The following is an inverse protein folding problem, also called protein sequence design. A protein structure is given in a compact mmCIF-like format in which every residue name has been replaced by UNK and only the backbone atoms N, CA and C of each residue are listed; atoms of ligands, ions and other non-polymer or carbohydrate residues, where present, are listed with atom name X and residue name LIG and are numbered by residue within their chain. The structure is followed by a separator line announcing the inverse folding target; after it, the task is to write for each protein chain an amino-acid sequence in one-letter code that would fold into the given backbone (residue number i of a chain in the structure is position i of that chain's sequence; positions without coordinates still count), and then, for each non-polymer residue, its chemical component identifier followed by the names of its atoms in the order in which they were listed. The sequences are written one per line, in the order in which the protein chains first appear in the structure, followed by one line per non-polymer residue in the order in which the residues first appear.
data_IF_956866760383
#
_entry.id   IF_956866760383
#
_cell.length_a   1.000
_cell.length_b   1.000
_cell.length_c   1.000
_cell.angle_alpha   90.00
_cell.angle_beta   90.00
_cell.angle_gamma   90.00
#
_symmetry.space_group_name_H-M   'P 1'
#
loop_
_entity.id
_entity.type
_entity.pdbx_description
1 polymer ?
#
# COMPACT_ATOMS: atom_id res chain seq x y z
N UNK A 1 25.22 19.60 -64.57
CA UNK A 1 25.63 18.62 -64.74
C UNK A 1 25.01 18.70 -62.45
N UNK A 2 24.37 18.32 -62.38
CA UNK A 2 23.92 18.58 -61.00
C UNK A 2 23.18 17.35 -60.05
N UNK A 3 24.57 17.11 -59.72
CA UNK A 3 24.76 16.12 -58.51
C UNK A 3 25.75 15.97 -57.37
N UNK A 4 25.86 16.68 -56.57
CA UNK A 4 26.62 16.83 -55.06
C UNK A 4 26.40 17.04 -54.14
N UNK A 5 25.10 17.22 -53.39
CA UNK A 5 25.61 17.40 -51.95
C UNK A 5 24.04 17.17 -51.86
N UNK A 6 24.35 15.50 -51.27
CA UNK A 6 23.47 14.62 -50.75
C UNK A 6 23.84 13.41 -49.48
N UNK A 7 25.61 14.39 -49.03
CA UNK A 7 25.96 13.98 -48.25
C UNK A 7 26.82 14.65 -46.61
N UNK A 8 25.93 15.49 -46.14
CA UNK A 8 25.73 16.06 -44.84
C UNK A 8 24.86 15.81 -43.62
N UNK A 9 24.08 14.80 -43.97
CA UNK A 9 22.90 14.14 -42.97
C UNK A 9 23.83 13.40 -42.08
N UNK A 10 24.32 14.39 -40.94
CA UNK A 10 24.55 14.68 -39.35
C UNK A 10 24.41 12.87 -38.93
N UNK A 11 25.78 12.22 -38.98
CA UNK A 11 25.80 10.77 -38.20
C UNK A 11 25.28 10.86 -36.79
N UNK A 12 25.61 12.03 -36.02
CA UNK A 12 25.64 12.58 -34.93
C UNK A 12 23.80 12.55 -34.55
N UNK A 13 23.18 12.57 -35.42
CA UNK A 13 21.64 12.58 -35.61
C UNK A 13 21.28 11.29 -34.92
N UNK A 14 21.76 10.37 -35.81
CA UNK A 14 21.80 8.94 -36.15
C UNK A 14 21.66 8.36 -34.81
N UNK A 15 23.06 8.63 -34.29
CA UNK A 15 23.13 8.32 -32.89
C UNK A 15 22.48 9.20 -31.84
N UNK A 16 21.89 10.06 -31.41
CA UNK A 16 21.55 10.45 -30.81
C UNK A 16 20.01 9.87 -30.51
N UNK A 17 19.27 9.73 -32.00
CA UNK A 17 17.95 9.10 -31.99
C UNK A 17 18.08 7.05 -32.22
N UNK A 18 19.44 6.47 -32.10
CA UNK A 18 19.69 5.28 -31.19
C UNK A 18 19.49 4.98 -29.64
N UNK A 19 20.52 6.19 -29.42
CA UNK A 19 20.50 7.07 -27.82
C UNK A 19 18.78 6.89 -27.36
N UNK A 20 18.42 7.45 -28.17
CA UNK A 20 16.97 8.05 -27.07
C UNK A 20 16.01 6.66 -27.14
N UNK A 21 16.49 5.83 -28.20
CA UNK A 21 15.23 4.69 -28.46
C UNK A 21 15.77 3.52 -27.77
N UNK A 22 17.30 3.40 -27.36
CA UNK A 22 17.56 3.09 -26.11
C UNK A 22 16.96 3.35 -24.62
N UNK A 23 16.65 4.40 -24.44
CA UNK A 23 16.32 4.90 -23.38
C UNK A 23 15.23 5.08 -23.19
N UNK A 24 14.36 5.19 -24.21
CA UNK A 24 12.82 4.72 -24.37
C UNK A 24 12.69 3.31 -24.12
N UNK A 25 13.00 2.31 -24.60
CA UNK A 25 12.90 1.20 -24.49
C UNK A 25 13.73 0.49 -22.88
N UNK A 26 14.48 1.21 -22.42
CA UNK A 26 14.87 0.85 -20.78
C UNK A 26 13.83 1.63 -19.91
N UNK A 27 13.38 2.97 -20.19
CA UNK A 27 11.88 3.17 -19.54
C UNK A 27 10.71 2.76 -19.66
N UNK A 28 10.23 2.06 -21.19
CA UNK A 28 9.42 1.20 -21.70
C UNK A 28 9.63 -0.60 -20.67
N UNK A 29 10.63 -0.76 -20.51
CA UNK A 29 10.99 -1.93 -19.92
C UNK A 29 10.73 -2.04 -18.36
N UNK A 30 11.12 -0.96 -18.25
CA UNK A 30 11.32 -0.27 -16.79
C UNK A 30 9.65 0.05 -16.18
N UNK A 31 8.86 0.41 -16.79
CA UNK A 31 7.32 1.10 -16.66
C UNK A 31 6.46 -0.55 -17.01
N UNK A 32 6.72 -1.38 -17.75
CA UNK A 32 6.06 -2.56 -18.37
C UNK A 32 7.11 -3.61 -17.11
N UNK A 33 7.91 -3.36 -16.35
CA UNK A 33 8.18 -4.31 -15.33
C UNK A 33 7.42 -3.27 -14.18
N UNK A 34 6.88 -2.17 -13.49
CA UNK A 34 6.47 -1.91 -12.68
C UNK A 34 4.67 -2.18 -12.23
N UNK A 35 3.81 -2.49 -13.26
CA UNK A 35 2.70 -3.22 -13.33
C UNK A 35 2.11 -4.23 -13.06
N UNK A 36 3.45 -5.09 -13.07
CA UNK A 36 3.48 -6.70 -12.56
C UNK A 36 4.32 -6.77 -11.27
N UNK A 37 2.96 -6.74 -10.11
CA UNK A 37 3.42 -7.13 -8.91
C UNK A 37 4.77 -6.47 -8.32
N UNK A 38 4.51 -5.47 -7.36
CA UNK A 38 5.43 -4.46 -6.50
C UNK A 38 5.52 -5.83 -5.62
N UNK A 39 6.99 -6.38 -4.81
CA UNK A 39 7.00 -7.00 -4.00
C UNK A 39 5.98 -7.23 -2.96
N UNK A 40 5.53 -6.02 -3.06
CA UNK A 40 4.60 -5.57 -1.13
C UNK A 40 3.21 -6.31 -1.16
N UNK A 41 2.87 -5.97 -2.63
CA UNK A 41 1.79 -6.45 -3.19
C UNK A 41 1.01 -8.16 -2.96
N UNK A 42 2.25 -8.79 -3.31
CA UNK A 42 2.94 -10.32 -2.90
C UNK A 42 2.69 -10.82 -1.75
N UNK A 43 3.29 -9.84 -0.66
CA UNK A 43 3.52 -9.94 0.50
C UNK A 43 2.16 -9.89 1.33
N UNK A 44 1.17 -8.62 1.14
CA UNK A 44 0.02 -8.59 1.34
C UNK A 44 -0.57 -9.74 1.04
N UNK A 45 -0.95 -10.14 -0.54
CA UNK A 45 -1.65 -11.19 -1.06
C UNK A 45 -1.54 -12.18 -0.18
N UNK A 46 -0.15 -12.83 -0.22
CA UNK A 46 0.32 -13.40 0.79
C UNK A 46 -0.25 -13.68 2.72
N UNK A 47 -0.48 -12.55 2.80
CA UNK A 47 -0.73 -12.23 4.28
C UNK A 47 -2.21 -12.29 4.76
N UNK A 48 -2.99 -11.76 3.69
CA UNK A 48 -4.73 -12.33 2.96
C UNK A 48 -4.55 -13.27 3.54
N UNK A 49 -4.32 -14.34 2.72
CA UNK A 49 -4.53 -15.94 2.12
C UNK A 49 -3.92 -16.59 3.83
N UNK A 50 -2.84 -16.04 4.68
CA UNK A 50 -2.58 -16.82 6.00
C UNK A 50 -3.43 -16.19 7.08
N UNK A 51 -4.05 -14.79 6.59
CA UNK A 51 -5.48 -14.49 7.89
C UNK A 51 -6.82 -15.26 7.81
N UNK A 52 -6.63 -15.76 6.08
CA UNK A 52 -7.88 -16.89 5.91
C UNK A 52 -7.81 -18.01 6.53
N UNK A 53 -6.68 -18.22 5.76
CA UNK A 53 -6.06 -20.10 7.21
C UNK A 53 -6.21 -19.45 8.35
N UNK A 54 -5.86 -18.42 9.13
CA UNK A 54 -6.09 -18.60 10.77
C UNK A 54 -7.00 -18.91 11.09
N UNK A 55 -8.13 -18.50 10.31
CA UNK A 55 -10.05 -18.38 10.73
C UNK A 55 -10.34 -19.87 10.54
N UNK A 56 -9.54 -20.62 9.83
CA UNK A 56 -10.23 -22.08 9.81
C UNK A 56 -9.37 -22.94 10.98
N UNK A 57 -8.13 -22.42 11.56
CA UNK A 57 -7.49 -23.00 12.73
C UNK A 57 -8.42 -22.65 14.07
N UNK A 58 -7.96 -23.16 15.32
CA UNK A 58 -8.71 -23.16 16.24
C UNK A 58 -7.83 -21.64 16.75
N UNK A 59 -8.79 -21.07 17.18
CA UNK A 59 -8.61 -19.80 18.01
C UNK A 59 -8.78 -20.02 19.37
N UNK A 60 -9.47 -20.75 19.90
CA UNK A 60 -10.05 -21.29 21.31
C UNK A 60 -10.33 -22.09 21.47
N UNK A 61 -9.25 -22.83 22.31
CA UNK A 61 -9.76 -24.24 22.70
C UNK A 61 -9.81 -25.19 21.53
N UNK A 62 -11.02 -25.80 20.91
CA UNK A 62 -11.64 -26.68 19.62
C UNK A 62 -12.21 -26.06 18.73
N UNK A 63 -12.25 -24.47 19.00
CA UNK A 63 -13.18 -23.65 18.76
C UNK A 63 -12.63 -22.92 17.59
N UNK A 64 -12.65 -22.86 16.22
CA UNK A 64 -12.36 -22.32 14.93
C UNK A 64 -12.88 -20.83 15.16
N UNK A 65 -12.04 -19.63 14.17
CA UNK A 65 -12.64 -18.71 13.79
C UNK A 65 -14.14 -18.37 13.17
N UNK A 66 -13.87 -19.64 12.14
CA UNK A 66 -15.55 -19.68 11.72
C UNK A 66 -16.55 -19.68 12.33
N UNK A 67 -16.23 -20.65 13.13
CA UNK A 67 -17.22 -21.01 14.15
C UNK A 67 -17.55 -19.45 14.99
N UNK A 68 -16.92 -18.74 15.03
CA UNK A 68 -16.89 -17.95 16.36
C UNK A 68 -17.84 -16.73 15.37
N UNK A 69 -17.67 -16.60 13.99
CA UNK A 69 -18.52 -15.74 13.59
C UNK A 69 -20.05 -16.08 12.96
N UNK A 70 -20.13 -17.53 12.90
CA UNK A 70 -21.24 -17.86 12.60
C UNK A 70 -21.78 -18.26 13.94
N UNK A 71 -21.60 -17.79 15.01
CA UNK A 71 -22.47 -17.74 16.42
C UNK A 71 -22.56 -18.96 17.18
N UNK A 72 -21.90 -19.69 17.36
CA UNK A 72 -21.98 -21.25 17.48
C UNK A 72 -22.20 -20.96 19.22
N UNK A 73 -23.25 -21.57 19.79
CA UNK A 73 -23.51 -21.33 21.53
C UNK A 73 -22.36 -22.28 22.19
N UNK A 74 -21.49 -22.81 21.66
CA UNK A 74 -19.99 -23.14 22.61
C UNK A 74 -19.19 -22.25 22.96
N UNK A 75 -19.15 -21.28 22.46
CA UNK A 75 -18.39 -19.90 22.49
C UNK A 75 -19.21 -18.60 23.34
N UNK A 76 -20.08 -18.93 23.85
CA UNK A 76 -21.15 -18.44 24.72
C UNK A 76 -21.01 -17.64 25.90
N UNK A 77 -20.03 -18.78 27.13
CA UNK A 77 -20.52 -18.80 28.13
C UNK A 77 -19.33 -17.55 29.41
N UNK A 78 -18.31 -17.11 28.49
CA UNK A 78 -17.64 -16.53 29.20
C UNK A 78 -17.25 -15.11 28.38
N UNK A 79 -17.11 -14.02 29.52
CA UNK A 79 -16.65 -12.59 29.03
C UNK A 79 -15.42 -12.78 28.42
N UNK A 80 -14.20 -13.57 28.55
CA UNK A 80 -13.23 -13.27 27.88
C UNK A 80 -12.89 -13.93 26.31
N UNK A 81 -14.57 -14.54 26.10
CA UNK A 81 -14.30 -14.64 24.85
C UNK A 81 -14.54 -13.45 24.15
N UNK A 82 -15.24 -12.47 24.34
CA UNK A 82 -15.47 -10.97 23.86
C UNK A 82 -14.28 -10.43 22.92
N UNK A 83 -13.57 -10.83 23.53
CA UNK A 83 -12.56 -9.83 23.14
C UNK A 83 -11.66 -10.31 21.76
N UNK A 84 -11.74 -11.47 21.82
CA UNK A 84 -11.47 -12.54 20.97
C UNK A 84 -12.75 -12.22 19.59
N UNK A 85 -13.89 -12.29 19.80
CA UNK A 85 -15.08 -12.25 18.99
C UNK A 85 -14.59 -10.75 18.55
N UNK A 86 -14.25 -10.20 19.20
CA UNK A 86 -13.78 -8.59 18.17
C UNK A 86 -13.07 -8.81 17.44
N UNK A 87 -11.52 -9.49 17.86
CA UNK A 87 -10.25 -9.26 17.14
C UNK A 87 -10.67 -10.33 15.67
N UNK A 88 -11.73 -11.56 16.03
CA UNK A 88 -12.38 -12.17 14.96
C UNK A 88 -13.03 -11.64 13.21
N UNK A 89 -13.68 -10.41 13.77
CA UNK A 89 -14.56 -9.93 13.32
C UNK A 89 -13.66 -8.29 12.61
N UNK A 90 -12.59 -8.03 13.29
CA UNK A 90 -11.60 -7.04 12.91
C UNK A 90 -10.66 -8.00 11.66
N UNK A 91 -10.16 -9.02 12.13
CA UNK A 91 -9.28 -9.70 11.03
C UNK A 91 -10.37 -9.98 9.99
N UNK A 92 -11.12 -10.15 9.66
CA UNK A 92 -12.28 -10.60 8.41
C UNK A 92 -12.69 -9.19 7.89
N UNK A 93 -13.09 -8.03 8.63
CA UNK A 93 -13.00 -7.04 8.54
C UNK A 93 -12.10 -6.29 7.29
N UNK A 94 -10.99 -5.77 8.27
CA UNK A 94 -9.88 -5.02 7.77
C UNK A 94 -8.77 -6.15 7.06
N UNK A 95 -8.68 -7.17 7.61
CA UNK A 95 -7.89 -8.43 7.54
C UNK A 95 -8.23 -8.48 5.94
N UNK A 96 -9.38 -9.11 5.73
CA UNK A 96 -10.02 -9.91 4.51
C UNK A 96 -10.23 -8.91 3.28
N UNK A 97 -11.72 -8.34 3.86
CA UNK A 97 -12.23 -7.21 3.07
C UNK A 97 -11.75 -6.20 2.57
N UNK A 98 -11.15 -5.31 3.57
CA UNK A 98 -10.55 -3.85 3.23
C UNK A 98 -9.38 -4.48 2.45
N UNK A 99 -8.36 -4.79 3.09
CA UNK A 99 -6.88 -5.42 2.38
C UNK A 99 -7.31 -5.93 0.54
N UNK A 100 -8.08 -7.05 0.94
CA UNK A 100 -8.68 -7.64 -0.67
C UNK A 100 -9.12 -6.38 -1.65
N UNK A 101 -9.94 -5.38 -0.88
CA UNK A 101 -10.88 -4.53 -1.65
C UNK A 101 -9.54 -3.46 -1.96
N UNK A 102 -8.79 -3.70 -1.20
CA UNK A 102 -7.51 -2.14 -1.40
C UNK A 102 -6.48 -2.98 -2.74
N UNK A 103 -6.01 -4.12 -2.68
CA UNK A 103 -5.75 -4.62 -3.95
C UNK A 103 -6.32 -4.87 -4.87
N UNK A 104 -7.57 -4.70 -4.96
CA UNK A 104 -8.38 -5.02 -6.25
C UNK A 104 -8.51 -3.61 -6.62
N UNK A 105 -8.74 -2.35 -5.91
CA UNK A 105 -9.64 -1.49 -6.69
C UNK A 105 -8.36 -0.51 -6.96
N UNK A 106 -6.57 -0.88 -6.17
CA UNK A 106 -6.10 0.14 -6.12
C UNK A 106 -5.99 1.67 -5.82
N UNK A 107 -6.65 1.63 -5.08
CA UNK A 107 -7.03 3.20 -4.61
C UNK A 107 -6.27 3.27 -3.20
N UNK A 108 -5.54 4.28 -2.96
CA UNK A 108 -5.21 4.40 -1.58
C UNK A 108 -5.85 4.84 -0.43
N UNK A 109 -6.77 5.39 -0.95
CA UNK A 109 -7.65 5.37 0.35
C UNK A 109 -8.16 4.30 1.56
N UNK A 110 -8.62 2.92 0.52
CA UNK A 110 -8.35 1.64 0.86
C UNK A 110 -7.59 1.50 1.72
N UNK A 111 -6.56 1.80 0.92
CA UNK A 111 -5.17 1.37 1.74
C UNK A 111 -4.73 1.60 3.22
N UNK A 112 -5.00 2.71 3.28
CA UNK A 112 -5.02 3.81 4.33
C UNK A 112 -6.02 3.73 5.62
N UNK A 113 -7.35 3.03 5.07
CA UNK A 113 -8.36 2.00 5.97
C UNK A 113 -8.17 0.57 6.13
N UNK A 114 -7.47 0.06 5.24
CA UNK A 114 -6.86 -1.44 5.86
C UNK A 114 -5.83 -1.21 6.87
N UNK A 115 -5.10 -0.12 6.83
CA UNK A 115 -3.86 -0.01 7.45
C UNK A 115 -4.31 0.62 8.88
N UNK A 116 -5.31 1.38 9.25
CA UNK A 116 -5.72 1.74 9.93
C UNK A 116 -6.53 0.91 10.93
N UNK A 117 -7.02 -0.47 10.21
CA UNK A 117 -7.89 -1.43 10.56
C UNK A 117 -6.79 -2.28 11.34
N UNK A 118 -6.13 -2.25 10.20
CA UNK A 118 -4.96 -3.63 10.99
C UNK A 118 -4.00 -3.00 12.26
N UNK A 119 -3.88 -1.90 12.30
CA UNK A 119 -3.16 -1.40 13.47
C UNK A 119 -4.16 -1.39 14.54
N UNK A 120 -5.64 -1.14 14.37
CA UNK A 120 -6.35 -1.70 15.31
C UNK A 120 -6.64 -3.34 15.81
N UNK A 121 -6.36 -4.07 14.89
CA UNK A 121 -6.55 -5.34 15.19
C UNK A 121 -5.41 -5.41 15.74
N UNK A 122 -4.27 -5.08 15.35
CA UNK A 122 -3.05 -5.85 16.75
C UNK A 122 -3.11 -5.37 17.66
N UNK A 123 -3.93 -4.11 18.16
CA UNK A 123 -3.77 -4.16 19.26
C UNK A 123 -5.01 -4.79 20.24
N UNK A 124 -5.91 -5.76 19.35
CA UNK A 124 -7.11 -6.42 19.91
C UNK A 124 -6.75 -7.87 19.83
N UNK A 125 -5.51 -8.38 18.81
CA UNK A 125 -4.87 -9.46 19.02
C UNK A 125 -3.66 -9.70 20.28
N UNK A 126 -3.27 -8.50 20.67
CA UNK A 126 -2.49 -8.46 21.60
C UNK A 126 -3.23 -8.36 23.11
N UNK A 127 -4.34 -7.84 22.79
CA UNK A 127 -5.13 -7.83 24.18
C UNK A 127 -5.78 -9.17 24.45
N UNK A 128 -6.24 -10.42 23.29
CA UNK A 128 -6.65 -11.47 22.64
C UNK A 128 -5.53 -12.63 23.47
N UNK A 129 -4.30 -12.22 23.11
CA UNK A 129 -3.40 -13.26 23.55
C UNK A 129 -3.05 -12.84 25.07
N UNK A 130 -3.44 -11.88 25.32
CA UNK A 130 -2.90 -11.58 27.11
C UNK A 130 -4.36 -11.87 27.97
N UNK A 131 -5.34 -11.94 27.35
CA UNK A 131 -6.56 -12.21 28.24
C UNK A 131 -6.85 -13.48 28.57
N UNK A 132 -5.79 -14.27 27.00
CA UNK A 132 -6.01 -15.88 27.53
C UNK A 132 -4.25 -16.28 28.83
N UNK A 133 -3.59 -15.53 28.35
CA UNK A 133 -2.29 -15.74 29.12
C UNK A 133 -2.75 -15.47 30.76
N UNK A 134 -3.98 -14.42 30.75
CA UNK A 134 -4.19 -14.23 32.42
C UNK A 134 -5.25 -15.41 33.09
N UNK A 135 -4.66 -16.13 34.27
CA UNK A 135 -5.20 -17.23 34.50
C UNK A 135 -6.01 -16.32 35.23
N UNK A 136 -8.13 -16.77 35.08
CA UNK A 136 -9.38 -16.67 35.00
C UNK A 136 -9.06 -16.63 37.07
N UNK A 137 -9.75 -16.11 37.59
CA UNK A 137 -10.07 -15.78 39.14
C UNK A 137 -10.95 -17.80 39.64
N UNK A 138 -11.35 -18.15 38.92
CA UNK A 138 -12.33 -19.69 38.88
C UNK A 138 -11.17 -21.00 38.58
N UNK A 139 -9.80 -20.97 38.82
CA UNK A 139 -8.81 -22.02 39.06
C UNK A 139 -9.38 -23.28 37.61
N UNK A 140 -9.92 -22.27 36.15
CA UNK A 140 -9.39 -23.03 35.22
C UNK A 140 -8.42 -23.29 34.33
N UNK A 141 -7.95 -24.74 33.77
CA UNK A 141 -6.47 -24.72 33.21
C UNK A 141 -6.75 -23.66 32.28
N UNK A 142 -4.95 -22.63 32.01
CA UNK A 142 -5.13 -22.33 30.91
C UNK A 142 -5.25 -22.86 29.71
N UNK A 143 -6.27 -22.51 29.13
CA UNK A 143 -6.77 -22.68 27.74
C UNK A 143 -5.95 -21.85 26.68
N UNK A 144 -4.48 -22.58 26.26
CA UNK A 144 -3.61 -22.30 25.54
C UNK A 144 -4.05 -21.33 24.65
N UNK A 145 -3.50 -20.27 24.06
CA UNK A 145 -4.03 -19.48 23.00
C UNK A 145 -3.40 -20.14 21.59
N UNK A 146 -4.72 -20.55 20.82
CA UNK A 146 -4.84 -21.08 19.60
C UNK A 146 -3.91 -20.52 18.48
N UNK A 147 -3.21 -21.51 18.11
CA UNK A 147 -2.39 -21.24 16.97
C UNK A 147 -2.74 -20.39 15.82
N UNK A 148 -4.83 -20.24 15.58
CA UNK A 148 -4.54 -19.37 14.52
C UNK A 148 -4.94 -18.54 14.95
N UNK A 149 -4.96 -17.61 16.18
CA UNK A 149 -5.15 -16.68 16.74
C UNK A 149 -3.45 -15.84 16.87
N UNK A 150 -2.58 -16.42 16.99
CA UNK A 150 -1.38 -16.39 17.23
C UNK A 150 -0.99 -16.00 15.56
N UNK A 151 -1.46 -16.94 14.58
CA UNK A 151 -0.89 -16.66 13.66
C UNK A 151 -1.87 -15.09 12.58
N UNK A 152 -3.12 -15.23 12.94
CA UNK A 152 -4.13 -13.89 12.70
C UNK A 152 -3.39 -12.94 13.50
N UNK A 153 -2.79 -12.83 14.73
CA UNK A 153 -2.24 -11.80 14.82
C UNK A 153 -0.83 -11.11 14.26
N UNK A 154 -0.04 -12.13 14.09
CA UNK A 154 1.44 -11.94 13.15
C UNK A 154 1.19 -11.30 11.49
N UNK A 155 0.04 -11.81 11.45
CA UNK A 155 -0.67 -11.32 10.01
C UNK A 155 -1.24 -10.11 9.55
N UNK A 156 -2.19 -10.10 10.82
CA UNK A 156 -2.44 -8.56 10.89
C UNK A 156 -1.17 -7.71 11.37
N UNK A 157 0.11 -7.74 12.23
CA UNK A 157 0.97 -6.86 11.79
C UNK A 157 1.86 -7.24 10.60
N UNK A 158 1.98 -8.14 10.01
CA UNK A 158 2.50 -7.87 8.67
C UNK A 158 1.81 -6.71 7.81
N UNK A 159 0.43 -7.28 7.68
CA UNK A 159 -0.48 -6.66 7.00
C UNK A 159 -0.54 -5.03 7.54
N UNK A 160 -0.41 -4.30 8.36
CA UNK A 160 0.07 -3.34 8.86
C UNK A 160 0.88 -2.39 8.16
N UNK A 161 2.27 -3.40 8.65
CA UNK A 161 3.54 -2.79 7.89
C UNK A 161 3.36 -2.55 6.48
N UNK A 162 3.00 -3.25 5.97
CA UNK A 162 2.70 -3.10 4.28
C UNK A 162 2.10 -2.23 4.45
N UNK A 163 1.16 -1.88 4.34
CA UNK A 163 0.08 -0.83 4.32
C UNK A 163 0.54 0.55 4.88
N UNK A 164 1.37 0.20 5.61
CA UNK A 164 2.14 1.56 5.91
C UNK A 164 2.84 2.10 5.09
N UNK A 165 4.27 0.61 4.86
CA UNK A 165 5.12 1.39 3.27
C UNK A 165 4.38 1.83 2.29
N UNK A 166 2.80 1.29 1.97
CA UNK A 166 2.73 1.51 0.56
C UNK A 166 2.01 3.14 0.70
N UNK A 167 1.52 3.70 1.61
CA UNK A 167 1.10 4.89 1.94
C UNK A 167 2.56 5.37 1.98
N UNK A 168 4.02 5.25 2.21
CA UNK A 168 4.60 6.46 2.30
C UNK A 168 5.00 6.46 1.42
N UNK A 169 5.37 5.42 0.30
CA UNK A 169 5.68 4.82 -0.97
C UNK A 169 5.01 6.37 -2.18
N UNK A 170 3.61 6.70 -1.53
CA UNK A 170 2.99 7.70 -2.28
C UNK A 170 3.35 9.50 -2.09
N UNK A 171 3.50 8.90 -0.97
CA UNK A 171 3.89 10.31 -0.33
C UNK A 171 5.68 10.60 -0.69
N UNK A 172 6.33 9.85 -1.10
CA UNK A 172 7.35 9.90 -2.01
C UNK A 172 7.44 10.82 -3.32
N UNK A 173 6.35 9.94 -3.86
CA UNK A 173 6.49 10.75 -5.74
C UNK A 173 5.69 11.82 -5.37
N UNK A 174 4.97 12.27 -5.30
CA UNK A 174 4.24 13.27 -4.83
C UNK A 174 5.29 14.62 -4.21
N UNK A 175 6.66 14.12 -3.33
CA UNK A 175 7.80 14.72 -3.12
C UNK A 175 8.63 14.90 -4.72
N UNK A 176 9.07 13.69 -5.44
CA UNK A 176 10.02 13.80 -6.38
C UNK A 176 9.03 15.29 -7.35
N UNK A 177 7.90 14.68 -7.60
CA UNK A 177 7.14 15.42 -8.23
C UNK A 177 7.22 17.18 -8.19
N UNK A 178 7.44 17.51 -7.02
CA UNK A 178 7.59 19.08 -6.45
C UNK A 178 9.19 19.28 -6.60
N UNK A 179 9.87 18.40 -6.58
CA UNK A 179 11.42 18.39 -6.95
C UNK A 179 11.68 18.79 -8.63
N UNK A 180 11.41 17.95 -8.99
CA UNK A 180 11.23 18.38 -10.81
C UNK A 180 11.19 19.86 -11.05
N UNK A 181 10.04 19.90 -10.76
CA UNK A 181 9.46 21.88 -10.59
C UNK A 181 10.24 22.64 -10.66
N UNK A 182 10.76 22.08 -8.98
CA UNK A 182 12.14 23.52 -8.42
C UNK A 182 13.33 23.26 -9.18
N UNK A 183 13.57 22.08 -9.73
CA UNK A 183 15.03 21.67 -10.66
C UNK A 183 14.57 22.45 -11.91
N UNK A 184 13.77 22.27 -12.25
CA UNK A 184 13.29 22.74 -13.77
C UNK A 184 13.21 24.46 -13.08
N UNK A 185 13.15 24.73 -12.45
CA UNK A 185 12.78 25.85 -12.57
C UNK A 185 14.16 26.75 -12.19
N UNK A 186 15.42 25.89 -11.48
CA UNK A 186 16.14 26.96 -11.13
C UNK A 186 17.07 26.75 -12.22
N UNK A 187 16.92 25.57 -13.33
CA UNK A 187 17.73 25.60 -14.38
C UNK A 187 17.08 26.83 -15.45
N UNK A 188 15.63 26.73 -15.64
CA UNK A 188 15.27 28.01 -15.84
C UNK A 188 15.87 29.47 -15.41
N UNK A 189 16.39 29.59 -14.43
CA UNK A 189 16.89 30.82 -13.58
C UNK A 189 18.02 30.91 -14.32
N UNK A 190 18.91 29.73 -14.38
CA UNK A 190 20.17 29.95 -14.37
C UNK A 190 20.53 30.10 -16.20
N UNK A 191 19.52 29.58 -16.65
CA UNK A 191 19.18 29.86 -18.40
C UNK A 191 18.93 31.33 -18.71
N UNK A 192 18.34 31.54 -17.89
CA UNK A 192 17.60 33.34 -18.06
C UNK A 192 19.02 34.42 -17.27
N UNK A 193 19.03 33.90 -16.69
CA UNK A 193 20.76 34.95 -15.70
C UNK A 193 22.10 34.82 -17.11
N UNK A 194 22.22 34.12 -17.60
CA UNK A 194 23.44 33.62 -18.26
C UNK A 194 22.95 33.98 -19.58
N UNK A 195 21.68 33.93 -20.30
CA UNK A 195 21.60 34.95 -21.54
C UNK A 195 21.48 36.16 -21.11
N UNK A 196 21.42 36.77 -19.91
CA UNK A 196 20.81 38.14 -19.91
C UNK A 196 19.38 38.55 -20.26
N UNK A 197 18.50 37.63 -20.31
CA UNK A 197 16.82 37.43 -20.65
C UNK A 197 15.98 37.74 -19.27
N UNK A 198 15.84 38.90 -19.27
CA UNK A 198 14.60 39.64 -18.12
C UNK A 198 13.49 38.54 -17.71
N UNK A 199 14.04 38.37 -16.60
CA UNK A 199 12.82 37.35 -15.84
C UNK A 199 11.22 37.96 -16.22
N UNK A 200 10.73 37.21 -17.69
CA UNK A 200 9.29 37.69 -17.91
C UNK A 200 8.66 36.75 -16.80
N UNK A 201 8.15 37.17 -16.15
CA UNK A 201 7.00 36.28 -15.05
C UNK A 201 5.96 35.18 -16.13
N UNK A 202 5.80 34.19 -16.19
CA UNK A 202 5.11 33.19 -16.75
C UNK A 202 3.61 33.80 -16.99
N UNK A 203 3.03 34.06 -18.17
CA UNK A 203 1.52 34.50 -18.10
C UNK A 203 0.87 33.21 -17.28
N UNK A 204 0.40 33.89 -16.73
CA UNK A 204 -0.64 33.21 -15.26
C UNK A 204 -2.12 32.89 -16.30
N UNK A 205 -2.37 32.01 -16.47
CA UNK A 205 -3.35 31.74 -17.01
C UNK A 205 -4.75 32.37 -16.47
N UNK A 206 -5.49 32.59 -17.16
CA UNK A 206 -6.55 33.57 -16.43
C UNK A 206 -8.01 32.61 -15.92
N UNK A 207 -7.79 32.34 -14.69
CA UNK A 207 -9.27 31.01 -14.62
C UNK A 207 -10.01 32.08 -14.78
N UNK A 208 -11.11 31.51 -16.02
CA UNK A 208 -12.45 32.27 -16.44
C UNK A 208 -13.28 32.10 -14.93
N UNK A 209 -13.38 33.94 -15.20
CA UNK A 209 -14.70 34.17 -13.91
C UNK A 209 -15.69 33.19 -14.06
N UNK A 210 -16.04 33.23 -12.76
CA UNK A 210 -17.60 32.23 -12.30
C UNK A 210 -18.58 33.26 -12.42
N UNK A 211 -18.45 34.53 -12.88
CA UNK A 211 -19.56 35.55 -12.41
C UNK A 211 -20.59 35.49 -13.58
N UNK A 212 -20.66 34.39 -14.29
CA UNK A 212 -21.88 34.34 -15.33
C UNK A 212 -22.68 33.24 -14.94
N UNK A 213 -23.70 32.96 -14.08
CA UNK A 213 -24.59 32.78 -14.28
C UNK A 213 -25.93 32.55 -12.75
#
# INVERSE_FOLDING_TARGET
MDRMNADSENPRSAEELDELRTQVESVERKLAGEFEASPRIVVAAAAVLVVIGSLALPHTGSVTGLQILMGDAHADNSSLVIVSKVFVWLEVLFGVLASGAALLTRRWVLAVIAGAGCGVGFVFGLLSVWSRQTPGLHGEPPSGAGIGLLLGWFAMIVLAIVWIKTIWARTAFQRAAEQERRDAAEKWEGFARTNNIGVHRPVQAERPSTDQQ
#
